data_IF_531418256945
#
_entry.id   IF_531418256945
#
_cell.length_a   1.000
_cell.length_b   1.000
_cell.length_c   1.000
_cell.angle_alpha   90.00
_cell.angle_beta   90.00
_cell.angle_gamma   90.00
#
_symmetry.space_group_name_H-M   'P 1'
#
loop_
_entity.id
_entity.type
_entity.pdbx_description
1 polymer ?
#
# COMPACT_ATOMS: atom_id res chain seq x y z
N UNK A 1 -4.84 -10.07 21.22
CA UNK A 1 -5.31 -10.03 19.26
C UNK A 1 -4.25 -8.54 18.98
N UNK A 2 -2.99 -8.78 17.94
CA UNK A 2 -2.58 -7.78 18.01
C UNK A 2 -3.00 -7.17 16.57
N UNK A 3 -3.12 -5.61 16.99
CA UNK A 3 -3.97 -5.15 16.04
C UNK A 3 -2.83 -4.94 14.56
N UNK A 4 -3.30 -5.21 13.81
CA UNK A 4 -2.65 -5.69 11.97
C UNK A 4 -2.23 -4.43 11.50
N UNK A 5 -1.12 -3.68 11.67
CA UNK A 5 -0.26 -2.79 11.55
C UNK A 5 -0.39 -2.58 9.83
N UNK A 6 -0.75 -2.08 8.98
CA UNK A 6 -0.33 -1.82 7.82
C UNK A 6 0.70 -1.24 7.27
N UNK A 7 1.33 -1.59 6.94
CA UNK A 7 3.03 -1.54 6.56
C UNK A 7 3.15 -0.02 5.63
N UNK A 8 2.08 0.99 5.81
CA UNK A 8 2.54 2.73 5.31
C UNK A 8 3.30 2.53 4.27
N UNK A 9 4.43 2.29 4.88
CA UNK A 9 6.04 3.17 4.12
C UNK A 9 6.42 2.29 2.95
N UNK A 10 5.98 0.84 3.25
CA UNK A 10 6.33 -0.36 2.19
C UNK A 10 5.17 -0.22 1.14
N UNK A 11 3.73 0.17 1.80
CA UNK A 11 2.64 0.56 0.85
C UNK A 11 2.82 1.67 -0.26
N UNK A 12 3.53 2.59 0.12
CA UNK A 12 3.78 3.86 -0.47
C UNK A 12 5.10 3.25 -1.45
N UNK A 13 5.81 2.76 -0.80
CA UNK A 13 6.84 2.33 -2.02
C UNK A 13 6.57 1.18 -3.13
N UNK A 14 5.91 0.69 -2.54
CA UNK A 14 5.12 -0.55 -3.94
C UNK A 14 4.22 0.83 -4.64
N UNK A 15 3.06 1.98 -4.42
CA UNK A 15 2.44 2.31 -5.02
C UNK A 15 3.63 3.20 -6.15
N UNK A 16 5.19 4.05 -5.26
CA UNK A 16 5.87 4.50 -5.90
C UNK A 16 6.25 3.45 -7.31
N UNK A 17 6.68 2.19 -7.23
CA UNK A 17 7.00 1.35 -8.41
C UNK A 17 5.70 1.71 -9.18
N UNK A 18 4.64 1.68 -9.23
CA UNK A 18 3.67 1.59 -9.91
C UNK A 18 3.16 3.14 -10.93
N UNK A 19 4.08 4.47 -10.75
CA UNK A 19 3.96 5.05 -10.92
C UNK A 19 5.09 5.53 -11.93
N UNK A 20 5.68 4.55 -12.07
CA UNK A 20 7.38 4.66 -13.15
C UNK A 20 6.27 3.80 -14.53
N UNK A 21 7.01 4.76 -15.54
CA UNK A 21 6.59 4.10 -17.10
C UNK A 21 6.97 3.16 -17.62
N UNK A 22 8.15 2.45 -16.60
CA UNK A 22 8.37 0.77 -17.31
C UNK A 22 7.73 0.01 -16.08
N UNK A 23 7.65 -1.16 -16.38
CA UNK A 23 7.08 -2.63 -15.28
C UNK A 23 8.62 -2.99 -14.22
N UNK A 24 7.79 -2.90 -12.79
CA UNK A 24 9.00 -2.69 -12.09
C UNK A 24 8.66 -3.94 -11.02
N UNK A 25 10.03 -4.99 -10.65
CA UNK A 25 9.92 -5.60 -10.19
C UNK A 25 9.98 -6.05 -8.85
N UNK A 26 9.85 -6.86 -8.01
CA UNK A 26 9.87 -6.97 -6.25
C UNK A 26 11.17 -6.70 -6.14
N UNK A 27 12.18 -7.20 -6.84
CA UNK A 27 13.65 -7.07 -6.44
C UNK A 27 14.21 -5.72 -6.22
N UNK A 28 13.28 -5.18 -7.80
CA UNK A 28 13.62 -3.62 -7.84
C UNK A 28 13.14 -3.09 -6.42
N UNK A 29 12.38 -3.09 -6.20
CA UNK A 29 11.16 -2.75 -4.66
C UNK A 29 12.19 -3.01 -3.80
N UNK A 30 12.42 -3.87 -3.66
CA UNK A 30 13.13 -4.53 -1.67
C UNK A 30 14.69 -3.74 -1.83
N UNK A 31 15.26 -3.22 -3.72
CA UNK A 31 16.24 -2.35 -3.24
C UNK A 31 16.05 -1.25 -2.63
N UNK A 32 14.55 -0.29 -2.68
CA UNK A 32 14.06 1.40 -2.07
C UNK A 32 13.91 0.54 -0.49
N UNK A 33 12.82 -0.43 -0.31
CA UNK A 33 12.50 -0.99 1.26
C UNK A 33 14.14 -0.75 2.03
N UNK A 34 14.67 -1.77 1.57
CA UNK A 34 15.76 -2.61 1.97
C UNK A 34 16.78 -1.23 2.18
N UNK A 35 17.43 -0.41 1.23
CA UNK A 35 18.09 1.30 2.13
C UNK A 35 17.31 1.87 2.73
N UNK A 36 16.23 2.02 3.15
CA UNK A 36 15.42 2.62 4.34
C UNK A 36 15.58 2.07 5.21
N UNK A 37 15.38 0.15 5.41
CA UNK A 37 15.62 -0.21 6.52
C UNK A 37 16.81 -0.44 7.05
N UNK A 38 18.09 0.26 6.25
CA UNK A 38 18.82 -0.75 6.68
C UNK A 38 19.52 -2.13 6.48
N UNK A 39 18.92 -2.35 5.77
CA UNK A 39 19.20 -4.10 5.19
C UNK A 39 19.23 -4.78 4.26
N UNK A 40 19.41 -6.02 3.78
CA UNK A 40 19.62 -6.50 2.47
C UNK A 40 18.58 -6.11 2.23
N UNK A 41 18.27 -6.32 0.28
CA UNK A 41 16.99 -6.32 -0.65
C UNK A 41 17.01 -8.07 -1.14
N UNK A 42 17.87 -8.50 -0.16
CA UNK A 42 17.50 -10.44 -0.35
C UNK A 42 16.82 -10.46 1.25
N UNK A 43 16.56 -9.86 2.13
CA UNK A 43 16.16 -10.40 2.99
C UNK A 43 14.81 -10.75 3.36
N UNK A 44 14.35 -12.30 3.56
CA UNK A 44 13.18 -12.95 3.52
C UNK A 44 11.96 -11.73 4.20
N UNK A 45 12.39 -10.76 5.12
CA UNK A 45 11.21 -10.13 5.68
C UNK A 45 10.76 -8.79 4.99
N UNK A 46 11.95 -8.43 4.13
CA UNK A 46 11.32 -7.02 2.99
C UNK A 46 10.71 -7.85 1.90
N UNK A 47 10.99 -9.21 1.40
CA UNK A 47 10.26 -9.79 0.20
C UNK A 47 8.90 -10.21 0.86
N UNK A 48 9.01 -10.31 2.12
CA UNK A 48 7.60 -10.83 2.58
C UNK A 48 6.20 -10.00 3.02
N UNK A 49 7.06 -8.69 3.15
CA UNK A 49 6.57 -7.21 3.15
C UNK A 49 6.24 -6.02 2.31
N UNK A 50 7.52 -6.80 0.98
CA UNK A 50 6.48 -6.26 -0.24
C UNK A 50 5.59 -6.84 -0.69
N UNK A 51 5.27 -8.26 -0.83
CA UNK A 51 4.27 -8.99 -1.34
C UNK A 51 3.10 -8.78 -0.46
N UNK A 52 3.25 -9.01 0.54
CA UNK A 52 1.85 -9.03 1.52
C UNK A 52 1.06 -7.25 1.04
N UNK A 53 1.86 -6.39 0.74
CA UNK A 53 1.40 -4.48 0.68
C UNK A 53 1.11 -5.16 -0.98
N UNK A 54 1.76 -5.81 -1.97
CA UNK A 54 1.48 -5.93 -3.22
C UNK A 54 0.07 -6.65 -3.69
N UNK A 55 -0.13 -7.89 -2.96
CA UNK A 55 -0.76 -8.40 -2.81
C UNK A 55 -2.33 -7.31 -2.61
N UNK A 56 -2.29 -7.13 -1.35
CA UNK A 56 -3.39 -6.21 -1.05
C UNK A 56 -3.57 -5.06 -1.82
N UNK A 57 -2.79 -4.69 -2.43
CA UNK A 57 -3.05 -3.23 -3.19
C UNK A 57 -3.45 -3.87 -4.66
N UNK A 58 -2.72 -4.95 -5.67
CA UNK A 58 -3.47 -5.28 -6.52
C UNK A 58 -4.65 -6.13 -6.63
N UNK A 59 -5.02 -7.00 -5.35
CA UNK A 59 -6.11 -7.89 -4.77
C UNK A 59 -7.23 -6.70 -5.22
N UNK A 60 -7.30 -5.19 -4.29
CA UNK A 60 -8.42 -3.89 -4.29
C UNK A 60 -8.41 -3.03 -5.31
N UNK A 61 -7.53 -3.33 -6.26
CA UNK A 61 -7.44 -2.56 -7.18
C UNK A 61 -7.16 -1.17 -7.20
N UNK A 62 -5.82 -0.67 -6.59
CA UNK A 62 -4.56 -0.02 -6.18
C UNK A 62 -3.50 0.31 -7.63
N UNK A 63 -2.98 -1.31 -8.15
CA UNK A 63 -2.04 -1.52 -8.75
C UNK A 63 -2.40 -1.97 -10.35
N UNK A 64 -1.67 -2.29 -11.06
CA UNK A 64 -1.78 -3.38 -12.29
C UNK A 64 -0.85 -4.19 -11.72
N UNK A 65 -0.97 -5.80 -11.99
CA UNK A 65 0.15 -6.55 -11.62
C UNK A 65 -0.83 -7.90 -11.74
N UNK A 66 0.16 -8.96 -11.68
CA UNK A 66 -0.31 -10.09 -11.46
C UNK A 66 -1.23 -11.06 -10.46
N UNK A 67 -1.70 -11.27 -10.17
CA UNK A 67 -2.57 -12.23 -9.19
C UNK A 67 -3.23 -13.69 -9.18
N UNK A 68 -2.42 -14.22 -8.57
CA UNK A 68 -1.82 -13.67 -6.80
C UNK A 68 -0.49 -13.14 -7.08
N UNK A 69 -0.17 -12.60 -6.63
CA UNK A 69 1.42 -11.44 -6.72
C UNK A 69 2.60 -12.56 -6.04
N UNK A 70 3.23 -12.47 -6.73
CA UNK A 70 4.61 -13.35 -6.28
C UNK A 70 6.07 -12.78 -6.42
N UNK A 71 7.20 -13.64 -5.96
CA UNK A 71 8.28 -12.67 -6.43
C UNK A 71 8.60 -12.64 -7.28
N UNK A 72 8.17 -13.29 -8.57
CA UNK A 72 8.48 -12.96 -9.93
C UNK A 72 7.47 -11.62 -10.70
N UNK A 73 6.53 -11.44 -9.33
CA UNK A 73 5.70 -10.35 -10.56
C UNK A 73 5.89 -8.85 -10.45
N UNK A 74 5.52 -8.17 -11.50
CA UNK A 74 5.94 -6.82 -11.53
C UNK A 74 4.96 -6.35 -11.60
N UNK A 75 4.95 -5.07 -10.56
CA UNK A 75 4.05 -4.10 -10.52
C UNK A 75 3.98 -3.24 -11.99
N UNK A 76 2.88 -3.26 -12.68
CA UNK A 76 2.47 -2.77 -14.33
C UNK A 76 2.28 -1.03 -14.32
N UNK A 77 1.73 -0.78 -13.66
CA UNK A 77 1.17 0.44 -13.34
C UNK A 77 0.00 0.55 -12.16
N UNK A 78 -0.14 1.71 -11.69
CA UNK A 78 -0.39 2.65 -10.89
C UNK A 78 -2.32 2.86 -11.73
N UNK A 79 -3.30 2.24 -10.91
CA UNK A 79 -4.33 2.53 -11.30
C UNK A 79 -4.99 3.95 -10.75
N UNK A 80 -5.86 4.00 -10.96
CA UNK A 80 -6.53 5.75 -10.56
C UNK A 80 -6.59 6.03 -9.21
N UNK A 81 -7.59 4.93 -7.97
CA UNK A 81 -7.29 4.46 -6.59
C UNK A 81 -5.85 4.79 -6.25
N UNK A 82 -4.99 4.13 -6.91
CA UNK A 82 -3.77 4.02 -6.32
C UNK A 82 -2.86 5.35 -6.31
N UNK A 83 -3.30 6.05 -7.65
CA UNK A 83 -2.71 7.22 -7.51
C UNK A 83 -3.27 8.09 -6.43
N UNK A 84 -4.56 8.47 -6.41
CA UNK A 84 -5.10 9.10 -5.25
C UNK A 84 -4.61 8.42 -3.86
N UNK A 85 -4.52 7.34 -3.42
CA UNK A 85 -3.64 7.50 -2.13
C UNK A 85 -2.40 7.76 -2.11
N UNK A 86 -1.54 7.35 -3.60
CA UNK A 86 -0.06 8.14 -3.17
C UNK A 86 0.17 9.44 -3.26
N UNK A 87 -0.58 10.19 -4.31
CA UNK A 87 -0.64 11.74 -3.69
C UNK A 87 -1.00 11.91 -2.76
N UNK A 88 -2.00 11.44 -1.59
CA UNK A 88 -2.05 12.09 -0.11
C UNK A 88 -1.40 11.28 0.64
N UNK A 89 -0.42 9.95 0.51
CA UNK A 89 1.02 9.90 1.29
C UNK A 89 1.74 10.54 0.69
N UNK A 90 2.17 11.10 -0.07
CA UNK A 90 3.67 12.11 -0.80
C UNK A 90 3.44 13.49 0.17
N UNK A 91 2.86 13.97 -0.11
CA UNK A 91 1.94 15.52 0.87
C UNK A 91 2.31 15.28 2.31
N UNK A 92 3.09 15.11 3.50
CA UNK A 92 2.83 15.46 4.99
C UNK A 92 1.76 15.69 5.37
N UNK A 93 1.27 16.61 5.29
CA UNK A 93 0.29 17.31 5.54
C UNK A 93 -1.22 16.65 5.26
N UNK A 94 -1.28 16.48 4.37
CA UNK A 94 -2.74 15.44 3.80
C UNK A 94 -2.32 14.06 4.59
N UNK A 95 -1.06 13.26 4.36
CA UNK A 95 -0.82 12.23 5.51
C UNK A 95 -1.21 12.55 6.33
N UNK A 96 -0.79 13.21 7.46
CA UNK A 96 -0.84 13.51 8.68
C UNK A 96 -2.24 13.51 9.22
N UNK A 97 -2.89 14.05 8.50
CA UNK A 97 -4.84 13.91 8.42
C UNK A 97 -5.14 12.83 7.85
N UNK A 98 -4.81 12.34 6.81
CA UNK A 98 -5.22 11.03 6.53
C UNK A 98 -5.21 9.24 6.92
N UNK A 99 -3.93 9.39 7.33
CA UNK A 99 -3.44 8.16 8.51
C UNK A 99 -4.29 7.46 9.48
N UNK A 100 -4.63 8.74 10.50
CA UNK A 100 -5.64 8.24 11.64
C UNK A 100 -6.99 8.34 11.33
N UNK A 101 -7.48 8.56 10.19
CA UNK A 101 -8.94 8.12 9.62
C UNK A 101 -9.17 6.81 8.83
N UNK A 102 -7.83 6.40 7.65
CA UNK A 102 -7.77 5.54 7.21
C UNK A 102 -7.44 3.81 8.23
N UNK A 103 -6.75 4.59 9.22
CA UNK A 103 -6.24 3.49 10.37
C UNK A 103 -8.15 2.86 11.61
N UNK A 104 -8.50 4.05 11.65
CA UNK A 104 -10.18 4.15 12.01
C UNK A 104 -10.95 3.35 11.08
N UNK A 105 -11.33 3.84 10.16
CA UNK A 105 -11.51 2.86 8.82
C UNK A 105 -11.54 1.49 9.06
N UNK A 106 -10.29 1.06 8.69
CA UNK A 106 -10.18 -0.33 8.96
C UNK A 106 -10.54 -0.91 9.94
N UNK A 107 -10.16 -0.06 11.29
CA UNK A 107 -10.75 -0.45 12.71
C UNK A 107 -12.34 -0.77 12.55
N UNK A 108 -12.96 0.63 12.17
CA UNK A 108 -14.07 0.05 12.64
C UNK A 108 -16.31 -0.09 11.88
N UNK A 109 -14.74 -0.75 10.49
CA UNK A 109 -15.12 -1.89 9.79
C UNK A 109 -15.85 -3.69 11.08
N UNK A 110 -17.38 -3.27 11.49
CA UNK A 110 -18.13 -4.18 12.54
C UNK A 110 -17.85 -5.49 11.48
N UNK A 111 -17.20 -6.48 11.28
CA UNK A 111 -17.69 -7.42 10.93
C UNK A 111 -16.15 -7.70 11.13
N UNK A 112 -16.25 -9.01 12.00
CA UNK A 112 -15.06 -10.14 12.33
C UNK A 112 -14.03 -10.35 11.65
N UNK A 113 -13.85 -9.97 10.46
CA UNK A 113 -12.68 -10.39 9.60
C UNK A 113 -12.39 -9.23 8.58
N UNK A 114 -10.96 -9.04 9.32
CA UNK A 114 -10.18 -8.15 9.19
C UNK A 114 -10.48 -7.29 7.51
N UNK A 115 -10.75 -6.18 7.81
CA UNK A 115 -10.69 -5.20 6.60
C UNK A 115 -9.62 -4.98 5.75
N UNK A 116 -9.39 -5.34 4.77
CA UNK A 116 -8.50 -4.80 3.66
C UNK A 116 -8.28 -3.45 3.11
N UNK A 117 -7.38 -2.80 2.75
CA UNK A 117 -7.34 -1.31 2.30
C UNK A 117 -8.33 -1.31 1.21
N UNK A 118 -9.13 -0.76 0.86
CA UNK A 118 -9.99 -0.89 -0.21
C UNK A 118 -10.79 0.55 -0.45
N UNK A 119 -11.31 0.43 -1.56
CA UNK A 119 -12.20 1.69 -2.21
C UNK A 119 -12.77 2.20 -1.27
N UNK A 120 -14.10 1.43 -0.60
CA UNK A 120 -14.47 2.11 0.53
C UNK A 120 -13.88 2.37 1.74
N UNK A 121 -12.79 1.73 2.36
CA UNK A 121 -12.05 2.18 3.07
C UNK A 121 -11.27 3.57 3.12
N UNK A 122 -11.03 3.54 1.67
CA UNK A 122 -10.12 5.01 1.54
C UNK A 122 -11.41 6.31 1.48
N UNK A 123 -12.49 5.79 0.65
CA UNK A 123 -13.58 6.71 0.68
C UNK A 123 -14.18 7.06 1.71
N UNK A 124 -14.03 6.71 3.02
CA UNK A 124 -14.65 6.67 4.40
C UNK A 124 -13.68 7.82 4.94
N UNK A 125 -12.36 7.23 5.17
CA UNK A 125 -11.58 8.32 5.52
C UNK A 125 -11.26 9.17 4.77
N UNK A 126 -11.74 9.82 3.40
CA UNK A 126 -11.56 10.97 3.09
C UNK A 126 -13.00 11.13 3.56
N UNK A 127 -13.79 10.84 3.81
CA UNK A 127 -15.42 11.68 4.14
C UNK A 127 -15.36 12.15 5.65
N UNK A 128 -14.53 11.66 6.47
CA UNK A 128 -14.19 11.36 7.85
C UNK A 128 -13.31 12.82 8.31
N UNK A 129 -12.26 13.02 7.39
CA UNK A 129 -11.55 14.22 7.03
C UNK A 129 -12.07 15.58 6.45
N UNK A 130 -13.52 16.09 5.87
CA UNK A 130 -14.16 16.59 5.30
C UNK A 130 -13.66 16.79 3.82
N UNK A 131 -13.14 15.78 3.30
CA UNK A 131 -12.63 15.66 1.63
C UNK A 131 -13.59 14.50 1.03
N UNK A 132 -14.65 15.39 -0.17
CA UNK A 132 -15.48 14.27 -0.73
C UNK A 132 -17.13 14.03 -0.07
#
# INVERSE_FOLDING_TARGET
MQKLKVDWDTTRDVLRAGTREDSVSVRTIAVDVARRQDTSADDPQVIEAILKAADELVRNGFIDAPYPFEKDSEVRGIKPLGQELFEWMEDEHKWNRLRPALEEALQSGLGADHQYLSANALDAAMRGIGVR
#
